data_IF_655794530394
#
_entry.id   IF_655794530394
#
_cell.length_a   1.000
_cell.length_b   1.000
_cell.length_c   1.000
_cell.angle_alpha   90.00
_cell.angle_beta   90.00
_cell.angle_gamma   90.00
#
_symmetry.space_group_name_H-M   'P 1'
#
loop_
_entity.id
_entity.type
_entity.pdbx_description
1 polymer ?
#
# COMPACT_ATOMS: atom_id res chain seq x y z
N UNK A 1 -45.51 15.45 1.70
CA UNK A 1 -45.79 14.74 2.43
C UNK A 1 -44.73 14.00 2.66
N UNK A 2 -44.14 14.30 4.10
CA UNK A 2 -42.37 14.15 4.59
C UNK A 2 -42.21 12.70 4.91
N UNK A 3 -41.59 11.81 4.27
CA UNK A 3 -41.21 10.60 4.61
C UNK A 3 -39.93 10.42 5.83
N UNK A 4 -39.76 11.13 7.36
CA UNK A 4 -38.71 10.86 8.03
C UNK A 4 -39.33 9.17 8.69
N UNK A 5 -38.10 8.71 7.67
CA UNK A 5 -38.39 7.09 8.62
C UNK A 5 -36.41 7.33 9.21
N UNK A 6 -37.08 7.99 10.46
CA UNK A 6 -35.89 7.59 11.87
C UNK A 6 -35.86 6.24 11.65
N UNK A 7 -35.14 5.33 10.99
CA UNK A 7 -34.40 3.85 11.41
C UNK A 7 -33.06 4.27 12.38
N UNK A 8 -33.32 4.38 13.49
CA UNK A 8 -32.01 3.89 14.80
C UNK A 8 -32.22 2.89 14.55
N UNK A 9 -31.31 1.96 13.53
CA UNK A 9 -31.08 0.57 14.00
C UNK A 9 -30.08 0.98 15.24
N UNK A 10 -30.32 -0.35 16.14
CA UNK A 10 -29.23 -0.47 17.09
C UNK A 10 -28.36 -1.41 16.61
N UNK A 11 -27.38 -0.89 16.00
CA UNK A 11 -26.53 -1.97 15.30
C UNK A 11 -25.40 -2.52 16.49
N UNK A 12 -25.36 -3.55 17.22
CA UNK A 12 -24.78 -4.25 18.07
C UNK A 12 -23.43 -3.74 17.82
N UNK A 13 -22.86 -3.57 19.19
CA UNK A 13 -21.47 -2.73 18.79
C UNK A 13 -20.36 -3.54 18.18
N UNK A 14 -19.62 -3.35 17.19
CA UNK A 14 -18.69 -4.78 15.76
C UNK A 14 -17.95 -5.01 17.43
N UNK A 15 -17.47 -6.05 17.47
CA UNK A 15 -16.50 -6.96 18.35
C UNK A 15 -15.18 -7.40 17.49
N UNK A 16 -14.23 -6.24 17.78
CA UNK A 16 -12.68 -6.62 16.88
C UNK A 16 -12.33 -8.00 16.89
N UNK A 17 -11.85 -8.10 16.16
CA UNK A 17 -11.55 -9.87 16.03
C UNK A 17 -9.63 -9.76 15.41
N UNK A 18 -9.03 -9.84 16.42
CA UNK A 18 -7.45 -9.92 16.35
C UNK A 18 -6.77 -10.69 15.17
N UNK A 19 -7.38 -11.57 14.81
CA UNK A 19 -7.36 -12.79 13.83
C UNK A 19 -7.14 -11.55 12.09
N UNK A 20 -7.96 -10.65 12.13
CA UNK A 20 -8.37 -9.82 11.21
C UNK A 20 -7.40 -8.56 11.41
N UNK A 21 -6.72 -8.37 12.32
CA UNK A 21 -5.91 -7.53 12.56
C UNK A 21 -6.55 -6.12 12.50
N UNK A 22 -8.19 -5.74 13.06
CA UNK A 22 -9.25 -4.65 13.00
C UNK A 22 -8.60 -3.62 14.13
N UNK A 23 -8.77 -3.02 13.63
CA UNK A 23 -8.63 -1.54 14.30
C UNK A 23 -9.20 -0.12 13.84
N UNK A 24 -10.10 0.01 14.14
CA UNK A 24 -11.37 0.88 13.52
C UNK A 24 -10.51 2.60 13.65
N UNK A 25 -10.65 3.01 12.85
CA UNK A 25 -10.63 4.61 12.70
C UNK A 25 -11.67 5.39 13.36
N UNK A 26 -11.27 6.34 14.88
CA UNK A 26 -12.10 6.97 15.23
C UNK A 26 -12.22 8.53 14.68
N UNK A 27 -10.74 8.82 14.74
CA UNK A 27 -11.17 10.43 14.17
C UNK A 27 -11.27 10.58 13.38
N UNK A 28 -12.46 11.77 13.42
CA UNK A 28 -13.13 12.18 12.32
C UNK A 28 -12.27 13.41 11.67
N UNK A 29 -11.15 14.02 12.31
CA UNK A 29 -10.24 15.06 11.30
C UNK A 29 -9.17 14.24 10.86
N UNK A 30 -8.92 12.87 11.04
CA UNK A 30 -8.40 11.52 10.51
C UNK A 30 -9.00 11.76 9.24
N UNK A 31 -10.46 11.07 9.26
CA UNK A 31 -11.41 11.26 8.14
C UNK A 31 -11.36 12.20 7.03
N UNK A 32 -11.79 13.26 7.29
CA UNK A 32 -12.03 14.50 6.46
C UNK A 32 -10.65 14.30 5.91
N UNK A 33 -9.36 14.63 6.14
CA UNK A 33 -8.09 14.49 5.73
C UNK A 33 -7.71 13.47 4.31
N UNK A 34 -7.84 12.37 4.97
CA UNK A 34 -7.79 11.45 3.93
C UNK A 34 -9.42 11.00 2.94
N UNK A 35 -10.51 11.68 3.25
CA UNK A 35 -11.26 11.89 1.87
C UNK A 35 -10.70 13.33 1.42
N UNK A 36 -10.37 13.69 1.53
CA UNK A 36 -9.64 15.27 1.21
C UNK A 36 -8.22 15.11 0.15
N UNK A 37 -7.92 13.95 0.71
CA UNK A 37 -6.37 13.85 0.08
C UNK A 37 -6.73 12.57 -1.03
N UNK A 38 -7.29 11.89 -0.81
CA UNK A 38 -7.85 10.73 -2.11
C UNK A 38 -9.19 11.69 -3.52
N UNK A 39 -9.10 13.06 -2.71
CA UNK A 39 -9.94 13.84 -3.66
C UNK A 39 -11.00 12.77 -4.79
N UNK A 40 -11.72 12.40 -4.60
CA UNK A 40 -12.85 11.91 -5.07
C UNK A 40 -13.94 12.67 -5.92
N UNK A 41 -14.14 12.56 -7.19
CA UNK A 41 -15.17 13.22 -7.92
C UNK A 41 -16.30 12.21 -8.09
N UNK A 42 -17.71 13.14 -8.44
CA UNK A 42 -18.70 12.27 -8.97
C UNK A 42 -18.48 11.38 -9.64
N UNK A 43 -18.81 10.08 -9.77
CA UNK A 43 -18.91 9.12 -10.34
C UNK A 43 -17.60 8.11 -10.82
N UNK A 44 -16.56 8.54 -10.11
CA UNK A 44 -15.08 8.35 -10.07
C UNK A 44 -14.81 6.64 -9.22
N UNK A 45 -14.43 6.05 -9.84
CA UNK A 45 -14.16 4.78 -9.54
C UNK A 45 -13.33 4.66 -8.26
N UNK A 46 -14.01 4.04 -7.14
CA UNK A 46 -13.31 3.94 -5.78
C UNK A 46 -13.20 2.64 -4.84
N UNK A 47 -11.97 2.38 -4.98
CA UNK A 47 -11.76 1.03 -4.30
C UNK A 47 -11.82 1.17 -2.24
N UNK A 48 -11.87 0.83 -1.77
CA UNK A 48 -12.21 0.83 -0.38
C UNK A 48 -11.74 -0.60 -0.12
N UNK A 49 -10.39 -0.60 0.57
CA UNK A 49 -9.83 -1.92 1.31
C UNK A 49 -10.16 -1.85 3.01
N UNK A 50 -10.81 -2.47 3.67
CA UNK A 50 -11.15 -2.82 4.76
C UNK A 50 -12.07 -1.73 4.94
N UNK A 51 -13.49 -1.49 4.87
CA UNK A 51 -13.88 -0.06 5.16
C UNK A 51 -14.34 -0.29 6.87
N UNK A 52 -14.13 -1.14 7.75
CA UNK A 52 -14.31 -1.78 9.04
C UNK A 52 -15.89 -1.04 9.43
N UNK A 53 -15.82 0.23 10.41
CA UNK A 53 -17.10 0.47 10.73
C UNK A 53 -18.05 0.97 9.67
N UNK A 54 -17.63 1.30 8.18
CA UNK A 54 -18.07 2.03 6.98
C UNK A 54 -17.82 3.71 7.27
N UNK A 55 -17.03 4.04 8.22
CA UNK A 55 -16.45 5.16 8.39
C UNK A 55 -16.23 6.28 6.67
N UNK A 56 -15.35 5.73 6.33
CA UNK A 56 -14.79 6.36 4.84
C UNK A 56 -15.80 5.40 3.82
N UNK A 57 -16.38 4.52 3.56
CA UNK A 57 -17.24 4.21 2.86
C UNK A 57 -18.85 5.75 2.81
N UNK A 58 -19.31 5.41 3.92
CA UNK A 58 -20.22 6.42 4.19
C UNK A 58 -20.02 7.92 3.79
N UNK A 59 -18.69 8.33 3.65
CA UNK A 59 -18.88 9.81 3.26
C UNK A 59 -18.15 9.65 1.82
N UNK A 60 -17.29 8.63 1.00
CA UNK A 60 -17.36 8.33 -0.24
C UNK A 60 -18.95 8.73 -0.87
N UNK A 61 -19.75 7.53 -0.42
CA UNK A 61 -20.99 7.49 -0.96
C UNK A 61 -21.12 8.44 -1.14
N UNK A 62 -21.43 9.34 0.12
CA UNK A 62 -22.30 11.02 -0.43
C UNK A 62 -21.98 12.23 -1.03
N UNK A 63 -20.06 11.54 -1.67
CA UNK A 63 -19.65 12.40 -2.56
C UNK A 63 -20.06 11.85 -3.92
N UNK A 64 -20.83 10.71 -4.22
CA UNK A 64 -21.47 10.33 -5.45
C UNK A 64 -20.16 9.09 -6.20
N UNK A 65 -19.26 8.77 -5.64
CA UNK A 65 -18.73 8.15 -6.13
C UNK A 65 -19.53 6.51 -6.60
N UNK A 66 -18.30 5.58 -7.29
CA UNK A 66 -18.38 4.39 -7.84
C UNK A 66 -17.88 3.88 -6.96
N UNK A 67 -18.53 3.46 -5.69
CA UNK A 67 -17.54 2.62 -4.96
C UNK A 67 -17.65 1.22 -4.83
N UNK A 68 -16.68 0.69 -4.67
CA UNK A 68 -16.47 -0.83 -4.16
C UNK A 68 -15.36 -1.10 -2.85
N UNK A 69 -16.29 -1.64 -1.75
CA UNK A 69 -15.11 -2.03 -0.48
C UNK A 69 -15.48 -3.06 -0.20
N UNK A 70 -14.20 -3.61 0.02
CA UNK A 70 -13.95 -5.30 0.15
C UNK A 70 -13.54 -5.37 1.58
N UNK A 71 -14.48 -6.48 2.30
CA UNK A 71 -14.14 -6.44 3.39
C UNK A 71 -14.23 -8.06 3.62
N UNK A 72 -12.66 -8.19 4.75
CA UNK A 72 -12.57 -10.38 4.60
C UNK A 72 -13.47 -10.74 6.14
N UNK A 73 -13.96 -9.46 6.69
CA UNK A 73 -14.99 -10.42 7.77
C UNK A 73 -16.31 -10.37 7.50
N UNK A 74 -17.04 -11.96 7.25
CA UNK A 74 -18.21 -12.18 7.17
C UNK A 74 -19.43 -11.35 7.32
N UNK A 75 -19.00 -11.27 8.98
CA UNK A 75 -20.16 -10.85 10.42
C UNK A 75 -20.05 -9.17 9.94
N UNK A 76 -18.81 -8.64 9.64
CA UNK A 76 -18.65 -7.09 9.36
C UNK A 76 -19.45 -6.80 7.90
N UNK A 77 -18.92 -7.63 6.95
CA UNK A 77 -19.71 -7.68 5.72
C UNK A 77 -20.63 -7.47 5.59
N UNK A 78 -21.73 -8.53 6.37
CA UNK A 78 -23.17 -8.40 6.20
C UNK A 78 -23.38 -7.53 6.92
N UNK A 79 -23.03 -6.63 8.37
CA UNK A 79 -23.46 -5.90 8.77
C UNK A 79 -23.29 -4.42 7.82
N UNK A 80 -22.44 -4.14 7.22
CA UNK A 80 -22.26 -3.08 6.21
C UNK A 80 -22.76 -2.97 4.81
N UNK A 81 -23.46 -4.56 4.43
CA UNK A 81 -24.46 -5.01 3.35
C UNK A 81 -25.56 -3.91 4.17
N UNK A 82 -26.22 -4.42 5.20
CA UNK A 82 -27.38 -3.80 5.56
C UNK A 82 -27.04 -2.50 5.37
N UNK A 83 -26.63 -1.60 6.07
CA UNK A 83 -26.36 -0.20 5.51
C UNK A 83 -25.69 0.04 4.41
N UNK A 84 -25.05 -0.40 3.26
CA UNK A 84 -24.74 0.40 2.28
C UNK A 84 -24.97 -0.23 1.22
N UNK A 85 -25.72 -1.88 0.87
CA UNK A 85 -26.35 -2.42 -0.03
C UNK A 85 -25.10 -2.95 -0.91
N UNK A 86 -24.96 -3.32 -1.70
CA UNK A 86 -24.50 -4.24 -2.89
C UNK A 86 -22.79 -3.66 -3.37
N UNK A 87 -22.39 -2.59 -2.81
CA UNK A 87 -21.34 -1.94 -2.97
C UNK A 87 -19.89 -2.57 -1.65
N UNK A 88 -20.64 -3.22 -0.90
CA UNK A 88 -19.97 -4.23 0.11
C UNK A 88 -19.53 -5.53 -0.72
N UNK A 89 -18.48 -5.85 -0.98
CA UNK A 89 -17.91 -7.45 -1.09
C UNK A 89 -17.68 -8.05 -0.33
N UNK A 90 -17.62 -9.02 0.33
CA UNK A 90 -16.75 -9.79 1.24
C UNK A 90 -15.93 -10.92 0.67
N UNK A 91 -14.94 -10.38 1.08
CA UNK A 91 -13.77 -11.25 -0.09
C UNK A 91 -12.42 -10.93 0.32
N UNK A 92 -11.26 -11.62 0.69
CA UNK A 92 -10.11 -11.16 0.63
C UNK A 92 -9.72 -10.51 -0.59
N UNK A 93 -9.20 -9.24 -0.21
CA UNK A 93 -8.64 -7.85 -1.12
C UNK A 93 -7.52 -8.04 -2.49
N UNK A 94 -6.93 -9.33 -2.28
CA UNK A 94 -6.26 -9.89 -3.11
C UNK A 94 -6.64 -10.56 -4.13
N UNK A 95 -7.86 -11.46 -3.82
CA UNK A 95 -8.55 -11.95 -4.49
C UNK A 95 -9.24 -11.65 -5.57
N UNK A 96 -10.08 -10.13 -5.47
CA UNK A 96 -10.79 -9.44 -6.08
C UNK A 96 -10.10 -8.21 -7.25
N UNK A 97 -10.75 -9.13 -8.32
CA UNK A 97 -9.77 -8.63 -9.02
C UNK A 97 -9.96 -6.74 -9.04
N UNK A 98 -8.86 -6.00 -9.72
CA UNK A 98 -8.71 -4.81 -9.49
C UNK A 98 -9.72 -4.26 -10.88
N UNK A 99 -10.57 -2.57 -10.72
CA UNK A 99 -11.32 -2.10 -12.07
C UNK A 99 -10.05 -2.17 -13.20
N UNK A 100 -10.86 -2.39 -14.54
CA UNK A 100 -9.97 -2.37 -15.83
C UNK A 100 -10.70 -1.11 -16.25
N UNK A 101 -10.72 -0.06 -15.55
CA UNK A 101 -10.66 1.29 -15.44
C UNK A 101 -10.24 2.09 -14.78
N UNK A 102 -9.80 3.79 -14.97
CA UNK A 102 -9.10 4.16 -14.07
C UNK A 102 -9.93 4.14 -12.45
N UNK A 103 -8.87 4.20 -11.46
CA UNK A 103 -9.28 3.97 -10.39
C UNK A 103 -8.59 4.28 -8.88
N UNK A 104 -9.32 5.20 -8.23
CA UNK A 104 -8.71 5.49 -6.71
C UNK A 104 -8.71 4.18 -5.84
N UNK A 105 -7.44 4.17 -4.71
CA UNK A 105 -7.78 3.19 -3.97
C UNK A 105 -7.66 3.91 -2.58
N UNK A 106 -7.98 3.59 -1.28
CA UNK A 106 -8.17 4.09 0.06
C UNK A 106 -8.47 2.73 0.97
N UNK A 107 -8.14 2.60 2.09
CA UNK A 107 -8.37 1.82 3.08
C UNK A 107 -6.90 2.37 4.46
N UNK A 108 -7.78 1.03 5.50
CA UNK A 108 -6.71 0.86 6.61
C UNK A 108 -7.03 -0.33 6.44
N UNK A 109 -5.22 -0.04 5.95
CA UNK A 109 -4.56 -1.76 5.28
C UNK A 109 -4.53 -2.56 7.03
N UNK A 110 -4.88 -3.81 6.85
CA UNK A 110 -4.34 -4.72 7.46
C UNK A 110 -3.12 -4.95 7.82
N UNK A 111 -2.33 -4.83 8.92
CA UNK A 111 -0.87 -4.96 9.18
C UNK A 111 -0.45 -6.13 8.40
N UNK A 112 -1.02 -7.26 8.46
CA UNK A 112 0.07 -8.87 8.01
C UNK A 112 -0.09 -8.76 6.64
N UNK A 113 -1.18 -8.11 5.90
CA UNK A 113 -1.33 -8.12 4.12
C UNK A 113 -1.50 -6.56 3.57
N UNK A 114 -1.27 -5.79 4.57
CA UNK A 114 -1.17 -4.26 3.59
C UNK A 114 0.00 -3.95 2.72
N UNK A 115 1.08 -4.53 2.86
CA UNK A 115 2.15 -4.66 1.39
C UNK A 115 1.95 -5.11 0.71
N UNK A 116 1.49 -6.40 0.74
CA UNK A 116 1.30 -7.67 -1.07
C UNK A 116 -0.32 -6.59 -1.29
N UNK A 117 -1.11 -6.51 -0.53
CA UNK A 117 -2.00 -5.18 -1.19
C UNK A 117 -1.67 -4.44 -2.06
N UNK A 118 -1.11 -3.05 -1.17
CA UNK A 118 -0.41 -1.72 -1.50
C UNK A 118 0.36 -2.13 -3.05
N UNK A 119 1.46 -2.96 -2.66
CA UNK A 119 2.03 -3.73 -3.80
C UNK A 119 0.85 -3.94 -5.32
N UNK A 120 -0.04 -4.64 -4.82
CA UNK A 120 -0.73 -4.88 -6.08
C UNK A 120 -1.57 -3.82 -7.18
N UNK A 121 -1.86 -2.51 -5.98
CA UNK A 121 -2.92 -1.76 -6.36
C UNK A 121 -1.63 -0.89 -7.08
N UNK A 122 -0.41 -0.09 -6.87
CA UNK A 122 0.65 0.37 -7.06
C UNK A 122 0.80 -0.12 -8.94
N UNK A 123 0.88 -1.05 -8.78
CA UNK A 123 1.54 -2.09 -9.95
C UNK A 123 0.00 -1.55 -11.24
N UNK A 124 -1.19 -1.66 -10.62
CA UNK A 124 -2.17 -1.52 -12.00
C UNK A 124 -1.84 -0.47 -12.52
N UNK A 125 -2.01 -0.72 -14.15
CA UNK A 125 -1.97 0.62 -15.05
C UNK A 125 -3.42 1.73 -15.09
N UNK A 126 -4.71 1.00 -14.28
CA UNK A 126 -5.32 1.93 -14.63
C UNK A 126 -5.34 2.53 -12.80
N UNK A 127 -4.41 2.33 -11.98
CA UNK A 127 -4.10 3.14 -10.28
C UNK A 127 -4.42 4.41 -10.86
N UNK A 128 -4.80 5.67 -10.36
CA UNK A 128 -4.61 6.78 -10.59
C UNK A 128 -4.28 7.53 -9.16
N UNK A 129 -4.79 7.44 -7.99
CA UNK A 129 -4.15 7.28 -6.63
C UNK A 129 -4.25 6.44 -5.36
N UNK A 130 -3.11 6.55 -4.22
CA UNK A 130 -4.09 5.82 -3.10
C UNK A 130 -4.00 6.67 -2.13
N UNK A 131 -4.57 6.22 -1.09
CA UNK A 131 -4.24 6.74 0.20
C UNK A 131 -4.76 5.96 1.34
N UNK A 132 -3.50 5.27 1.95
CA UNK A 132 -3.48 4.22 2.94
C UNK A 132 -2.77 4.84 4.43
N UNK A 133 -4.01 3.70 4.84
CA UNK A 133 -3.21 3.95 6.33
C UNK A 133 -2.64 3.06 6.93
N UNK A 134 -1.81 2.83 7.35
CA UNK A 134 -0.36 2.23 7.33
C UNK A 134 0.26 1.61 8.73
N UNK A 135 1.20 0.83 9.11
CA UNK A 135 2.15 1.04 10.28
C UNK A 135 2.76 2.16 9.80
N UNK A 136 3.53 2.93 11.27
CA UNK A 136 4.27 4.03 11.02
C UNK A 136 5.59 3.36 10.31
N UNK A 137 5.99 2.03 10.61
CA UNK A 137 7.16 1.71 9.87
C UNK A 137 7.64 1.65 8.59
N UNK A 138 5.93 0.83 8.25
CA UNK A 138 5.86 0.59 6.93
C UNK A 138 5.56 1.66 6.04
N UNK A 139 5.67 2.99 6.39
CA UNK A 139 4.89 3.78 5.76
C UNK A 139 6.26 4.96 5.65
N UNK A 140 7.16 4.69 6.98
CA UNK A 140 8.60 5.24 6.54
C UNK A 140 9.56 4.60 5.51
N UNK A 141 9.16 3.21 5.35
CA UNK A 141 9.98 2.02 4.58
C UNK A 141 9.37 2.70 2.86
N UNK A 142 8.13 3.13 3.08
CA UNK A 142 7.83 3.98 1.32
C UNK A 142 8.21 5.21 1.24
N UNK A 143 8.73 5.73 2.13
CA UNK A 143 9.27 7.59 1.72
C UNK A 143 10.97 7.34 2.13
N UNK A 144 11.57 6.56 2.82
CA UNK A 144 12.75 6.63 2.61
C UNK A 144 13.55 6.85 1.62
N UNK A 145 15.14 7.26 1.96
CA UNK A 145 16.07 7.29 0.64
C UNK A 145 17.32 6.53 0.97
N UNK A 146 18.01 6.12 0.03
CA UNK A 146 19.43 5.62 -0.04
C UNK A 146 20.17 6.45 1.30
N UNK A 147 20.62 5.30 2.09
CA UNK A 147 21.34 5.43 3.53
C UNK A 147 20.29 5.34 4.63
N UNK A 148 18.82 5.52 4.23
CA UNK A 148 18.31 5.60 5.64
C UNK A 148 18.17 4.67 6.47
N UNK A 149 17.81 4.01 7.54
CA UNK A 149 17.63 2.62 8.20
C UNK A 149 16.50 1.86 7.55
N UNK A 150 15.92 2.89 7.16
CA UNK A 150 14.38 1.86 6.54
C UNK A 150 14.18 1.70 5.20
N UNK A 151 15.20 2.13 4.55
CA UNK A 151 15.36 1.97 2.90
C UNK A 151 15.74 0.46 2.68
N UNK A 152 15.10 -0.13 2.02
CA UNK A 152 14.98 -1.58 1.05
C UNK A 152 13.76 -1.73 0.10
N UNK A 153 13.45 -2.81 0.08
CA UNK A 153 12.90 -3.58 -1.52
C UNK A 153 11.57 -3.00 -1.00
N UNK A 154 11.24 -2.41 -0.27
CA UNK A 154 9.34 -1.93 -0.47
C UNK A 154 9.77 -0.43 -1.03
N UNK A 155 10.78 0.49 -0.48
CA UNK A 155 11.06 1.22 -0.95
C UNK A 155 11.42 1.31 -2.81
N UNK A 156 12.25 0.80 -2.96
CA UNK A 156 12.12 0.54 -4.47
C UNK A 156 11.51 0.16 -5.00
N UNK A 157 10.51 -0.67 -4.95
CA UNK A 157 9.64 -1.43 -5.69
C UNK A 157 8.45 -0.21 -5.56
N UNK A 158 8.01 0.37 -4.51
CA UNK A 158 7.09 1.77 -4.81
C UNK A 158 7.89 2.63 -5.94
N UNK A 159 9.20 2.99 -5.66
CA UNK A 159 9.69 3.97 -6.48
C UNK A 159 9.81 3.27 -8.25
N UNK A 160 9.27 2.08 -8.66
CA UNK A 160 9.04 1.70 -9.78
C UNK A 160 7.67 2.20 -10.37
N UNK A 161 6.98 2.27 -9.60
CA UNK A 161 5.49 2.42 -9.86
C UNK A 161 4.87 3.75 -9.64
N UNK A 162 5.51 4.69 -8.38
CA UNK A 162 4.71 5.61 -7.67
C UNK A 162 5.84 6.68 -6.68
N UNK A 163 5.19 7.72 -6.47
CA UNK A 163 5.62 8.72 -5.48
C UNK A 163 4.67 8.14 -4.55
N UNK A 164 5.65 8.65 -3.48
CA UNK A 164 4.75 8.45 -1.97
C UNK A 164 4.93 9.76 -1.34
N UNK A 165 4.33 9.87 -0.43
CA UNK A 165 4.43 11.22 0.90
C UNK A 165 3.42 10.83 1.98
N UNK A 166 3.92 10.72 3.41
CA UNK A 166 3.50 10.44 4.34
C UNK A 166 2.27 12.52 4.51
N UNK A 167 1.27 11.80 4.36
CA UNK A 167 -0.19 12.52 5.17
C UNK A 167 0.22 13.77 6.28
N UNK A 168 -0.21 12.21 6.63
CA UNK A 168 -0.14 12.51 8.79
C UNK A 168 0.22 11.06 9.59
N UNK A 169 0.51 11.59 10.73
CA UNK A 169 0.88 10.18 11.84
C UNK A 169 -0.57 10.63 12.67
N UNK A 170 -0.65 8.87 13.20
CA UNK A 170 -2.17 9.22 13.99
C UNK A 170 -1.25 8.20 15.18
N UNK A 171 -1.85 9.04 16.23
CA UNK A 171 -1.54 8.11 17.47
C UNK A 171 -2.73 6.71 17.80
N UNK A 172 -1.77 5.79 18.39
CA UNK A 172 -2.78 4.70 19.19
C UNK A 172 -4.55 5.32 19.28
N UNK A 173 -4.60 6.02 20.00
CA UNK A 173 -6.08 6.67 20.29
C UNK A 173 -6.59 7.20 19.74
N UNK A 174 -6.40 7.24 18.40
CA UNK A 174 -6.97 7.52 16.96
C UNK A 174 -8.24 6.37 16.26
N UNK A 175 -7.82 4.97 17.33
CA UNK A 175 -8.59 3.90 16.77
C UNK A 175 -9.06 3.24 17.86
N UNK A 176 -10.37 2.20 17.19
CA UNK A 176 -10.93 1.25 19.05
C UNK A 176 -10.43 -0.09 17.95
N UNK A 177 -10.23 -1.24 18.43
CA UNK A 177 -9.28 -0.76 19.93
C UNK A 177 -8.32 -0.48 19.28
N UNK A 178 -7.30 0.44 20.32
CA UNK A 178 -6.06 1.01 20.27
C UNK A 178 -4.78 0.05 19.93
N UNK A 179 -4.07 0.39 18.41
CA UNK A 179 -2.76 -0.84 18.23
C UNK A 179 -1.75 -0.20 18.82
N UNK A 180 -1.09 -1.55 19.21
CA UNK A 180 0.77 -1.37 20.00
C UNK A 180 1.25 -0.54 19.20
N UNK A 181 1.37 0.08 18.14
CA UNK A 181 2.11 0.71 17.28
C UNK A 181 1.54 2.16 16.53
N UNK A 182 2.24 3.21 16.50
CA UNK A 182 1.61 4.34 15.60
C UNK A 182 1.03 3.93 14.34
N UNK A 183 0.13 4.25 13.82
CA UNK A 183 0.31 4.51 12.22
C UNK A 183 0.67 6.01 11.10
N UNK A 184 0.56 5.86 10.16
CA UNK A 184 0.70 6.84 8.97
C UNK A 184 -0.08 6.60 8.25
N UNK A 185 -1.21 7.68 7.37
CA UNK A 185 -1.64 7.97 6.46
C UNK A 185 -0.36 8.31 5.32
N UNK A 186 -0.33 7.39 4.43
CA UNK A 186 0.71 7.54 2.97
C UNK A 186 -0.77 8.01 1.64
N UNK A 187 -0.26 8.98 0.96
CA UNK A 187 -0.72 9.20 -0.12
C UNK A 187 0.65 8.33 -1.15
N UNK A 188 -0.12 7.97 -2.23
CA UNK A 188 0.90 7.59 -3.68
C UNK A 188 0.06 8.26 -4.64
N UNK A 189 0.69 8.50 -5.61
CA UNK A 189 0.63 9.19 -6.83
C UNK A 189 1.19 8.09 -7.75
N UNK A 190 0.59 7.71 -9.01
CA UNK A 190 1.42 6.87 -10.40
C UNK A 190 2.72 7.77 -10.62
N UNK A 191 3.53 7.02 -10.88
CA UNK A 191 4.76 7.47 -11.29
C UNK A 191 5.50 6.31 -11.91
N UNK A 192 5.08 5.31 -13.07
CA UNK A 192 5.48 4.46 -13.08
C UNK A 192 7.02 4.75 -14.10
N UNK A 193 7.74 4.02 -13.83
CA UNK A 193 9.34 4.60 -14.26
C UNK A 193 9.15 3.32 -15.99
N UNK A 194 9.90 4.00 -16.88
CA UNK A 194 9.70 2.94 -18.25
C UNK A 194 10.52 1.95 -18.52
N UNK A 195 11.25 1.90 -17.47
CA UNK A 195 12.56 0.48 -17.68
C UNK A 195 11.77 -0.56 -16.43
N UNK A 196 10.74 -0.44 -15.68
CA UNK A 196 9.97 -1.71 -15.35
C UNK A 196 10.15 -3.05 -16.17
N UNK A 197 10.60 -3.90 -15.30
CA UNK A 197 10.38 -4.98 -15.66
C UNK A 197 10.64 -6.45 -14.17
N UNK A 198 10.29 -7.66 -14.82
CA UNK A 198 10.26 -8.48 -13.82
C UNK A 198 11.45 -8.56 -13.16
N UNK A 199 12.53 -8.69 -13.94
CA UNK A 199 13.90 -8.81 -14.13
C UNK A 199 14.39 -8.19 -13.06
N UNK A 200 14.15 -6.67 -13.15
CA UNK A 200 15.04 -5.86 -12.02
C UNK A 200 13.71 -5.98 -10.72
N UNK A 201 13.03 -5.74 -10.84
CA UNK A 201 11.92 -6.42 -9.70
C UNK A 201 12.99 -7.58 -9.00
N UNK A 202 13.04 -8.49 -9.32
CA UNK A 202 13.86 -9.85 -8.87
C UNK A 202 15.10 -9.67 -8.43
N UNK A 203 16.07 -8.70 -9.51
CA UNK A 203 17.14 -8.37 -8.75
C UNK A 203 17.22 -7.45 -7.86
N UNK A 204 16.58 -6.54 -7.65
CA UNK A 204 16.16 -5.75 -6.53
C UNK A 204 16.00 -6.70 -5.22
N UNK A 205 15.02 -7.50 -5.21
CA UNK A 205 15.03 -8.63 -4.21
C UNK A 205 15.88 -9.27 -3.72
N UNK A 206 17.07 -9.87 -4.28
CA UNK A 206 18.08 -10.48 -4.44
C UNK A 206 19.19 -9.87 -3.40
N UNK A 207 19.26 -8.43 -4.06
CA UNK A 207 20.02 -7.32 -3.02
C UNK A 207 19.70 -7.39 -2.07
N UNK A 208 18.77 -7.67 -1.54
CA UNK A 208 18.41 -6.74 -0.59
C UNK A 208 18.08 -8.34 0.71
N UNK A 209 18.13 -9.56 0.20
CA UNK A 209 18.22 -10.64 0.77
C UNK A 209 18.80 -10.48 1.99
N UNK A 210 20.22 -9.92 2.29
CA UNK A 210 20.84 -10.15 3.14
C UNK A 210 21.62 -8.56 3.39
N UNK A 211 20.72 -7.77 4.17
CA UNK A 211 20.73 -6.20 3.88
C UNK A 211 22.22 -5.90 4.16
N UNK A 212 22.70 -6.54 5.58
CA UNK A 212 24.21 -6.28 6.25
C UNK A 212 25.37 -6.96 5.45
N UNK A 213 24.88 -7.19 4.05
CA UNK A 213 26.15 -8.00 3.28
C UNK A 213 26.52 -7.03 2.18
N UNK A 214 27.68 -7.24 1.44
CA UNK A 214 27.86 -6.12 0.70
C UNK A 214 26.83 -6.97 -0.80
N UNK A 215 26.80 -6.16 -1.97
CA UNK A 215 25.82 -6.13 -2.83
C UNK A 215 26.41 -7.03 -3.79
N UNK A 216 27.58 -7.39 -4.03
CA UNK A 216 28.12 -8.24 -5.06
C UNK A 216 28.15 -9.96 -3.74
N UNK A 217 27.78 -9.94 -2.54
CA UNK A 217 27.89 -11.09 -1.91
C UNK A 217 26.23 -11.48 -2.48
N UNK A 218 25.32 -10.85 -2.00
CA UNK A 218 23.60 -10.82 -2.43
C UNK A 218 23.77 -11.48 -3.77
N UNK A 219 23.93 -11.15 -4.92
CA UNK A 219 24.03 -11.08 -6.19
C UNK A 219 25.05 -12.57 -6.81
N UNK A 220 25.88 -12.85 -5.92
CA UNK A 220 26.25 -14.01 -6.72
C UNK A 220 25.96 -15.08 -6.16
N UNK A 221 25.43 -16.29 -7.25
CA UNK A 221 24.42 -17.53 -7.56
C UNK A 221 23.07 -16.59 -7.98
N UNK A 222 22.95 -15.39 -8.16
CA UNK A 222 21.48 -15.23 -8.68
C UNK A 222 21.58 -15.58 -10.22
N UNK A 223 20.51 -15.92 -10.76
CA UNK A 223 20.67 -16.36 -11.93
C UNK A 223 21.77 -16.83 -12.53
N UNK A 224 22.22 -17.94 -11.48
CA UNK A 224 23.68 -18.32 -11.88
C UNK A 224 24.97 -17.14 -12.01
N UNK A 225 25.00 -15.81 -11.52
CA UNK A 225 25.33 -15.24 -12.31
C UNK A 225 26.88 -15.54 -10.88
N UNK A 226 28.19 -15.43 -11.66
CA UNK A 226 29.39 -16.20 -10.70
C UNK A 226 29.61 -14.55 -10.44
N UNK A 227 30.46 -14.63 -9.30
CA UNK A 227 31.49 -13.56 -8.47
C UNK A 227 31.72 -12.22 -9.37
N UNK A 228 32.67 -12.86 -10.45
CA UNK A 228 33.89 -12.03 -11.60
C UNK A 228 32.58 -11.32 -12.22
N UNK A 229 31.69 -12.18 -13.02
CA UNK A 229 30.47 -11.76 -13.95
C UNK A 229 29.64 -10.30 -12.66
N UNK A 230 29.51 -10.43 -11.92
CA UNK A 230 28.40 -9.11 -10.77
C UNK A 230 29.44 -8.29 -10.82
N UNK A 231 30.96 -8.54 -10.12
CA UNK A 231 31.85 -7.17 -10.00
C UNK A 231 31.91 -6.72 -11.48
N UNK A 232 32.39 -7.36 -12.64
CA UNK A 232 32.44 -6.75 -13.87
C UNK A 232 30.69 -5.89 -14.58
N UNK A 233 30.07 -6.46 -13.98
CA UNK A 233 28.58 -5.73 -13.73
C UNK A 233 28.55 -4.28 -13.06
N UNK A 234 28.99 -4.44 -11.92
CA UNK A 234 28.77 -3.30 -11.02
C UNK A 234 29.90 -2.20 -11.21
N UNK A 235 31.01 -2.68 -11.68
CA UNK A 235 31.71 -1.84 -12.74
C UNK A 235 31.42 -0.83 -13.71
N UNK A 236 30.61 -1.88 -14.96
CA UNK A 236 30.27 -0.92 -16.27
C UNK A 236 28.80 -0.21 -15.39
N UNK A 237 28.12 -0.54 -13.85
CA UNK A 237 27.04 0.17 -13.94
C UNK A 237 28.01 1.29 -12.30
N UNK A 238 29.35 1.60 -12.67
CA UNK A 238 29.68 2.70 -11.59
C UNK A 238 29.31 2.39 -10.39
N UNK A 239 29.43 1.17 -9.52
CA UNK A 239 28.96 1.08 -8.53
C UNK A 239 30.20 0.16 -8.05
N UNK A 240 30.72 1.22 -6.85
CA UNK A 240 32.13 0.36 -5.91
C UNK A 240 31.59 -0.76 -5.65
N UNK A 241 32.94 -1.93 -5.84
CA UNK A 241 32.69 -2.98 -5.19
C UNK A 241 32.72 -3.22 -3.37
N UNK A 242 32.50 -2.48 -3.23
CA UNK A 242 32.33 -1.90 -1.47
C UNK A 242 31.38 -2.07 -1.26
N UNK A 243 29.77 -1.97 -1.92
CA UNK A 243 28.52 -1.00 -2.16
C UNK A 243 28.12 -2.18 -1.76
N UNK A 244 27.04 -1.79 -0.65
CA UNK A 244 25.68 -2.31 -0.13
C UNK A 244 24.52 -1.91 -0.76
N UNK A 245 23.24 -2.91 -1.10
CA UNK A 245 22.42 -2.56 -1.72
C UNK A 245 21.20 -1.31 -0.95
N UNK A 246 21.47 -0.85 0.42
CA UNK A 246 21.13 0.05 1.03
C UNK A 246 21.47 1.16 0.02
N UNK A 247 22.52 1.07 -0.34
CA UNK A 247 23.42 2.38 -0.71
C UNK A 247 23.23 3.48 -1.88
N UNK A 248 22.56 2.03 -3.03
CA UNK A 248 22.12 2.58 -4.39
C UNK A 248 20.74 3.20 -4.32
N UNK A 249 20.64 4.00 -5.18
CA UNK A 249 19.30 4.64 -5.54
C UNK A 249 18.78 3.59 -7.20
N UNK A 250 17.54 4.01 -7.26
CA UNK A 250 16.56 3.25 -8.43
C UNK A 250 17.29 3.19 -9.50
N UNK A 251 18.13 4.06 -10.21
CA UNK A 251 18.93 4.31 -11.33
C UNK A 251 20.15 3.52 -11.25
N UNK A 252 20.36 2.90 -10.19
CA UNK A 252 21.96 2.46 -10.28
C UNK A 252 21.84 0.53 -10.37
N UNK A 253 20.14 0.48 -9.55
CA UNK A 253 19.70 -0.88 -9.83
C UNK A 253 19.29 -1.08 -11.20
N UNK A 254 19.00 -0.19 -12.20
CA UNK A 254 18.52 -0.28 -13.41
C UNK A 254 19.86 -0.31 -14.48
N UNK A 255 20.60 0.71 -13.91
CA UNK A 255 21.99 0.86 -14.98
C UNK A 255 22.81 -0.84 -14.44
N UNK A 256 22.66 -1.91 -13.34
CA UNK A 256 23.11 -2.82 -12.74
C UNK A 256 22.48 -3.84 -13.34
N UNK A 257 20.90 -4.03 -13.63
CA UNK A 257 20.64 -5.02 -14.12
C UNK A 257 20.57 -4.73 -15.93
N UNK A 258 21.00 -4.16 -16.51
CA UNK A 258 21.17 -3.87 -17.85
C UNK A 258 22.73 -4.39 -18.30
N UNK A 259 23.81 -4.21 -17.07
CA UNK A 259 24.55 -4.72 -17.21
C UNK A 259 25.42 -6.13 -17.03
N UNK A 260 23.79 -6.45 -15.93
CA UNK A 260 23.92 -8.17 -15.78
C UNK A 260 23.50 -8.79 -16.89
N UNK A 261 22.49 -8.31 -17.49
CA UNK A 261 22.02 -8.29 -19.21
C UNK A 261 21.77 -10.28 -19.45
#
# INVERSE_FOLDING_TARGET
MAWSIALKSKLQPVIPKKKWGQNFLRNRGAVEKIVNAIDPQPGEVIVEIGPGEGILTEKLLNLGTALTAIEIDPELAAMLREKFGEVIINADALDVPLPTRPFRAVGNLPYNVGTPILRRVIADPNFRRAVFMLQKEVADRLVAKPRDEQYGYLTLYRQLYASARILMKLDPGSFHPAPKVRSAVVVLDPDRKPFVSDDLIDLISAAFRMRRKKLVNNLTGWRSASREKVLAAMERAQIGAGARAEELALDDFARLGDALG
#
